data_IF_458718667460
#
_entry.id   IF_458718667460
#
_cell.length_a   1.000
_cell.length_b   1.000
_cell.length_c   1.000
_cell.angle_alpha   90.00
_cell.angle_beta   90.00
_cell.angle_gamma   90.00
#
_symmetry.space_group_name_H-M   'P 1'
#
loop_
_entity.id
_entity.type
_entity.pdbx_description
1 polymer ?
#
# COMPACT_ATOMS: atom_id res chain seq x y z
N UNK A 1 28.30 -3.78 5.21
CA UNK A 1 28.06 -3.80 4.07
C UNK A 1 28.95 -2.90 3.11
N UNK A 2 29.51 -3.26 1.93
CA UNK A 2 30.26 -1.90 1.24
C UNK A 2 29.02 -1.30 0.43
N UNK A 3 28.96 -0.16 -0.66
CA UNK A 3 27.50 0.21 -1.08
C UNK A 3 27.67 -0.61 -2.55
N UNK A 4 26.48 -0.82 -3.20
CA UNK A 4 26.50 -1.58 -4.11
C UNK A 4 26.55 -0.03 -5.28
N UNK A 5 27.54 -0.41 -5.68
CA UNK A 5 28.28 0.19 -6.68
C UNK A 5 27.79 -0.24 -8.51
N UNK A 6 27.61 -1.27 -8.60
CA UNK A 6 27.30 -2.40 -10.09
C UNK A 6 26.01 -1.31 -10.41
N UNK A 7 26.21 -1.02 -11.60
CA UNK A 7 25.14 -0.44 -12.43
C UNK A 7 24.05 -1.41 -12.83
N UNK A 8 24.17 -2.67 -12.93
CA UNK A 8 23.04 -3.58 -13.33
C UNK A 8 21.95 -3.69 -12.05
N UNK A 9 22.92 -4.07 -10.67
CA UNK A 9 22.12 -3.81 -9.48
C UNK A 9 20.93 -2.83 -8.88
N UNK A 10 21.79 -1.29 -9.84
CA UNK A 10 20.95 0.19 -9.48
C UNK A 10 19.50 -0.30 -10.24
N UNK A 11 19.67 -0.81 -12.07
CA UNK A 11 19.11 -0.81 -13.14
C UNK A 11 17.79 -1.99 -12.35
N UNK A 12 18.32 -3.25 -11.83
CA UNK A 12 17.50 -4.28 -11.34
C UNK A 12 16.80 -3.58 -9.92
N UNK A 13 17.04 -2.98 -9.00
CA UNK A 13 16.60 -1.98 -8.35
C UNK A 13 15.24 -0.97 -8.55
N UNK A 14 15.73 -0.32 -9.94
CA UNK A 14 14.74 0.73 -10.43
C UNK A 14 13.24 0.05 -10.88
N UNK A 15 13.82 -1.33 -11.46
CA UNK A 15 12.63 -2.61 -12.11
C UNK A 15 11.64 -2.67 -11.17
N UNK A 16 12.36 -3.27 -9.64
CA UNK A 16 11.14 -3.93 -8.61
C UNK A 16 10.94 -3.05 -8.04
N UNK A 17 11.56 -2.21 -7.52
CA UNK A 17 11.17 -0.62 -6.42
C UNK A 17 10.18 0.02 -7.50
N UNK A 18 10.13 0.07 -9.28
CA UNK A 18 9.19 0.70 -9.48
C UNK A 18 8.37 -0.14 -9.83
N UNK A 19 8.22 -1.70 -9.80
CA UNK A 19 7.33 -2.22 -9.80
C UNK A 19 6.05 -2.20 -8.59
N UNK A 20 7.37 -2.37 -7.33
CA UNK A 20 6.30 -2.58 -6.13
C UNK A 20 5.61 -0.66 -5.80
N UNK A 21 6.76 0.14 -6.17
CA UNK A 21 5.86 1.61 -6.00
C UNK A 21 4.78 1.82 -6.82
N UNK A 22 4.89 0.86 -7.92
CA UNK A 22 3.40 0.87 -8.64
C UNK A 22 1.90 0.96 -7.80
N UNK A 23 1.94 -0.44 -7.23
CA UNK A 23 1.04 -0.71 -6.13
C UNK A 23 0.84 -0.01 -4.93
N UNK A 24 0.87 1.32 -5.22
CA UNK A 24 0.49 2.62 -4.22
C UNK A 24 -1.07 2.72 -4.80
N UNK A 25 -1.92 3.00 -3.43
CA UNK A 25 -3.02 3.31 -3.39
C UNK A 25 -3.44 5.09 -3.12
N UNK A 26 -4.50 5.55 -3.39
CA UNK A 26 -5.24 6.79 -3.59
C UNK A 26 -5.19 7.16 -2.09
N UNK A 27 -5.35 6.50 -1.27
CA UNK A 27 -5.42 7.31 0.34
C UNK A 27 -4.35 5.90 0.95
N UNK A 28 -3.66 6.16 1.44
CA UNK A 28 -2.77 5.68 2.50
C UNK A 28 -3.48 4.24 3.36
N UNK A 29 -2.89 2.97 2.99
CA UNK A 29 -3.39 1.72 4.09
C UNK A 29 -3.14 2.08 5.40
N UNK A 30 -4.43 1.79 6.48
CA UNK A 30 -3.61 1.98 7.96
C UNK A 30 -2.75 1.27 8.69
N UNK A 31 -2.72 0.24 8.24
CA UNK A 31 -1.21 -0.37 8.22
C UNK A 31 -0.10 -0.20 7.33
N UNK A 32 0.03 0.14 6.13
CA UNK A 32 0.65 0.24 5.17
C UNK A 32 1.23 0.74 4.44
N UNK A 33 0.34 2.03 4.76
CA UNK A 33 0.87 3.66 3.84
C UNK A 33 0.72 3.46 2.69
N UNK A 34 1.35 4.14 1.94
CA UNK A 34 1.14 4.24 0.44
C UNK A 34 2.39 3.00 0.04
N UNK A 35 1.61 1.97 0.56
CA UNK A 35 2.21 0.63 0.31
C UNK A 35 4.01 0.45 0.37
N UNK A 36 4.70 -0.40 -1.16
CA UNK A 36 6.11 -0.76 -1.20
C UNK A 36 6.99 0.56 -1.39
N UNK A 37 6.22 1.88 -1.59
CA UNK A 37 7.13 2.84 -1.55
C UNK A 37 7.99 3.56 -0.39
N UNK A 38 7.71 3.19 0.41
CA UNK A 38 8.42 3.53 1.76
C UNK A 38 9.36 2.15 1.96
N UNK A 39 9.52 0.93 1.48
CA UNK A 39 10.46 -0.09 1.50
C UNK A 39 10.93 -0.18 0.46
N UNK A 40 11.19 0.57 -0.83
CA UNK A 40 12.17 0.76 -1.76
C UNK A 40 12.87 1.80 -1.75
N UNK A 41 12.22 2.93 -0.90
CA UNK A 41 13.37 4.21 -0.22
C UNK A 41 14.14 3.55 0.77
N UNK A 42 13.66 2.76 2.04
CA UNK A 42 14.47 2.11 2.87
C UNK A 42 15.69 1.73 2.44
N UNK A 43 15.19 0.37 1.39
CA UNK A 43 16.68 -0.67 0.82
C UNK A 43 17.21 0.23 -0.05
N UNK A 44 16.94 1.28 -0.65
CA UNK A 44 17.52 2.40 -1.34
C UNK A 44 18.56 2.77 -0.68
N UNK A 45 18.37 3.61 0.57
CA UNK A 45 19.41 4.37 1.26
C UNK A 45 20.22 3.42 2.20
N UNK A 46 19.43 2.33 2.24
CA UNK A 46 20.60 0.85 2.85
C UNK A 46 21.24 0.34 1.99
N UNK A 47 21.25 0.47 0.76
CA UNK A 47 22.04 -0.35 -0.28
C UNK A 47 22.95 0.44 -1.06
N UNK A 48 22.66 1.63 -1.35
CA UNK A 48 23.34 2.69 -2.58
C UNK A 48 23.86 3.74 -1.53
N UNK A 49 25.01 4.72 -2.12
CA UNK A 49 25.46 5.71 -1.80
C UNK A 49 24.56 6.94 -1.94
N UNK A 50 23.86 8.27 -1.72
CA UNK A 50 23.10 8.94 -0.93
C UNK A 50 22.60 9.34 -2.63
N UNK A 51 23.78 9.67 -3.43
CA UNK A 51 23.55 10.11 -4.91
C UNK A 51 22.82 8.69 -5.44
N UNK A 52 23.44 7.67 -5.31
CA UNK A 52 22.73 6.61 -6.25
C UNK A 52 21.45 5.58 -5.41
N UNK A 53 21.56 6.39 -4.41
CA UNK A 53 19.82 5.98 -3.72
C UNK A 53 18.68 7.44 -4.02
N UNK A 54 19.42 8.09 -4.30
CA UNK A 54 18.24 8.95 -4.82
C UNK A 54 18.40 8.70 -6.58
N UNK A 55 18.72 8.15 -6.93
CA UNK A 55 18.99 8.07 -8.49
C UNK A 55 17.91 6.85 -8.46
N UNK A 56 17.64 5.41 -7.56
CA UNK A 56 17.14 4.54 -7.90
C UNK A 56 16.17 4.71 -7.29
N UNK A 57 15.62 5.45 -6.53
CA UNK A 57 14.51 5.90 -6.22
C UNK A 57 13.86 7.32 -7.24
N UNK A 58 14.44 8.10 -7.77
CA UNK A 58 13.80 8.62 -9.09
C UNK A 58 13.39 8.09 -9.99
N UNK A 59 14.42 7.27 -10.28
CA UNK A 59 13.99 5.66 -11.62
C UNK A 59 13.17 4.84 -11.23
N UNK A 60 12.94 4.65 -10.14
CA UNK A 60 11.47 3.76 -9.71
C UNK A 60 10.47 4.49 -9.91
N UNK A 61 10.50 5.31 -9.54
CA UNK A 61 8.98 6.97 -8.81
C UNK A 61 9.14 7.32 -10.65
N UNK A 62 9.55 7.58 -11.41
CA UNK A 62 9.46 7.68 -12.80
C UNK A 62 9.08 6.26 -13.63
N UNK A 63 9.44 4.89 -13.13
CA UNK A 63 9.01 3.56 -14.06
C UNK A 63 7.74 3.23 -12.99
N UNK A 64 7.37 3.45 -12.16
CA UNK A 64 5.88 3.45 -11.56
C UNK A 64 4.95 4.43 -12.41
N UNK A 65 5.23 5.58 -12.34
CA UNK A 65 4.40 6.73 -13.37
C UNK A 65 2.99 6.43 -14.70
N UNK A 66 3.77 5.62 -15.34
CA UNK A 66 2.61 4.76 -16.29
C UNK A 66 1.53 3.88 -15.44
N UNK A 67 1.75 3.38 -14.70
CA UNK A 67 1.38 2.24 -14.43
C UNK A 67 0.17 3.12 -13.01
N UNK A 68 0.23 4.43 -12.68
CA UNK A 68 -0.17 5.19 -11.79
C UNK A 68 -1.01 5.66 -12.06
N UNK A 69 -0.68 7.12 -13.62
CA UNK A 69 -1.48 7.84 -14.26
C UNK A 69 -2.31 7.20 -15.07
N UNK A 70 -2.10 6.29 -16.31
CA UNK A 70 -2.30 5.97 -17.28
C UNK A 70 -4.14 5.05 -17.00
N UNK A 71 -3.82 4.08 -16.10
CA UNK A 71 -4.94 3.54 -15.39
C UNK A 71 -5.70 4.66 -14.70
N UNK A 72 -5.28 5.22 -13.80
CA UNK A 72 -5.74 6.13 -12.99
C UNK A 72 -5.75 5.88 -11.88
N UNK A 73 -4.77 5.17 -11.41
CA UNK A 73 -4.78 4.20 -9.63
C UNK A 73 -4.75 5.43 -8.71
N UNK A 74 -3.39 6.07 -8.99
CA UNK A 74 -3.43 7.20 -7.98
C UNK A 74 -3.80 8.53 -8.72
N UNK A 75 -4.31 10.13 -7.95
CA UNK A 75 -4.33 11.15 -8.45
C UNK A 75 -3.01 11.51 -9.20
N UNK A 76 -2.77 11.91 -10.10
CA UNK A 76 -2.23 12.18 -11.02
C UNK A 76 -1.37 13.65 -9.97
N UNK A 77 -1.50 14.64 -9.22
CA UNK A 77 -0.90 15.15 -8.33
C UNK A 77 -0.09 14.17 -7.33
N UNK A 78 -0.75 13.67 -6.88
CA UNK A 78 -0.10 12.49 -5.85
C UNK A 78 1.03 12.11 -6.24
N UNK A 79 0.56 11.18 -7.61
CA UNK A 79 1.34 10.17 -8.35
C UNK A 79 2.93 11.55 -8.97
N UNK A 80 2.97 12.36 -9.28
CA UNK A 80 3.96 13.96 -9.54
C UNK A 80 4.46 14.27 -8.06
N UNK A 81 3.91 14.28 -7.02
CA UNK A 81 4.41 14.81 -6.08
C UNK A 81 5.48 13.75 -5.27
N UNK A 82 5.09 12.09 -5.60
CA UNK A 82 5.55 10.88 -4.89
C UNK A 82 7.13 10.99 -5.91
N UNK A 83 7.46 11.14 -6.91
CA UNK A 83 8.09 11.44 -8.09
C UNK A 83 9.67 12.74 -7.69
N UNK A 84 8.73 13.74 -6.85
CA UNK A 84 9.71 14.82 -7.07
C UNK A 84 9.79 14.55 -4.86
N UNK A 85 9.40 14.67 -4.32
CA UNK A 85 9.48 14.40 -2.77
C UNK A 85 10.42 13.41 -2.51
N UNK A 86 9.75 12.14 -2.81
CA UNK A 86 10.29 10.53 -2.50
C UNK A 86 11.88 10.84 -2.51
N UNK A 87 12.82 11.14 -3.49
CA UNK A 87 13.95 10.57 -4.17
C UNK A 87 14.53 11.62 -2.88
N UNK A 88 14.18 13.57 -2.83
CA UNK A 88 14.72 13.75 -2.03
C UNK A 88 14.68 13.58 -0.91
N UNK A 89 13.68 12.92 -0.06
CA UNK A 89 13.78 12.17 1.48
C UNK A 89 14.35 11.42 1.51
N UNK A 90 14.83 10.36 0.46
CA UNK A 90 15.70 9.28 0.24
C UNK A 90 17.02 9.71 0.15
N UNK A 91 17.50 10.70 -0.17
CA UNK A 91 19.05 11.37 0.34
C UNK A 91 19.49 11.27 1.74
N UNK A 92 18.90 12.03 2.17
CA UNK A 92 19.21 12.36 3.25
C UNK A 92 19.54 11.09 4.68
N UNK A 93 18.23 10.63 4.12
CA UNK A 93 18.23 9.05 5.00
C UNK A 93 19.34 8.02 5.07
N UNK A 94 19.65 8.22 3.34
CA UNK A 94 21.23 7.54 2.65
C UNK A 94 22.47 7.75 3.75
N UNK A 95 22.76 9.26 3.79
CA UNK A 95 23.34 9.93 4.54
C UNK A 95 23.60 9.31 6.23
N UNK A 96 22.52 9.71 6.46
CA UNK A 96 22.45 8.95 8.07
C UNK A 96 22.55 7.58 7.57
N UNK A 97 22.32 6.77 7.18
CA UNK A 97 22.52 5.05 7.16
C UNK A 97 23.96 5.37 6.94
N UNK A 98 24.70 5.75 6.23
CA UNK A 98 26.59 5.74 6.25
C UNK A 98 26.78 6.10 7.24
N UNK A 99 26.45 7.39 8.53
CA UNK A 99 27.13 7.61 9.55
C UNK A 99 26.91 7.58 10.76
N UNK A 100 25.53 7.12 10.97
CA UNK A 100 25.06 6.01 12.19
C UNK A 100 24.19 5.26 11.93
N UNK A 101 23.93 4.63 10.80
CA UNK A 101 23.66 3.09 11.07
C UNK A 101 21.95 2.88 10.31
N UNK A 102 21.69 1.69 10.15
CA UNK A 102 20.33 1.62 9.64
C UNK A 102 19.17 2.19 10.93
N UNK A 103 19.03 1.72 11.49
CA UNK A 103 17.95 1.90 12.94
C UNK A 103 17.80 3.65 12.81
N UNK A 104 19.15 4.40 12.64
CA UNK A 104 18.48 6.02 12.76
C UNK A 104 18.21 6.29 11.34
N UNK A 105 18.82 5.93 10.02
CA UNK A 105 18.01 6.29 9.13
C UNK A 105 16.51 5.90 8.59
N UNK A 106 16.56 4.28 9.33
CA UNK A 106 14.89 3.95 9.50
C UNK A 106 13.93 5.10 9.83
N UNK A 107 14.17 5.51 11.27
CA UNK A 107 13.57 6.59 12.11
C UNK A 107 13.23 8.05 11.56
N UNK A 108 14.82 8.24 10.97
CA UNK A 108 14.56 9.84 10.22
C UNK A 108 13.86 9.35 9.03
N UNK A 109 14.22 8.82 8.17
CA UNK A 109 13.24 8.51 6.58
C UNK A 109 11.90 8.45 7.22
N UNK A 110 11.38 7.39 8.33
CA UNK A 110 9.74 7.65 8.43
C UNK A 110 9.58 8.93 9.54
N UNK A 111 10.20 10.14 9.53
CA UNK A 111 10.33 10.86 10.65
C UNK A 111 9.29 12.08 9.35
N UNK A 112 10.42 12.23 8.23
CA UNK A 112 10.41 12.91 6.80
C UNK A 112 9.13 12.38 6.28
N UNK A 113 8.96 11.19 5.53
CA UNK A 113 8.02 10.68 5.30
C UNK A 113 6.72 11.13 5.63
N UNK A 114 6.42 10.94 6.94
CA UNK A 114 5.17 11.27 7.97
C UNK A 114 4.81 12.51 7.93
N UNK A 115 6.22 13.27 8.04
CA UNK A 115 6.05 15.04 7.48
C UNK A 115 5.04 15.02 5.85
N UNK A 116 5.99 15.00 5.32
CA UNK A 116 5.02 14.83 3.92
C UNK A 116 4.04 14.42 3.57
N UNK A 117 3.44 13.63 4.19
CA UNK A 117 2.42 12.82 3.88
C UNK A 117 1.18 13.51 4.53
N UNK A 118 1.83 13.97 5.47
CA UNK A 118 0.80 15.21 6.38
C UNK A 118 0.68 16.41 5.88
N UNK A 119 1.42 16.82 5.26
CA UNK A 119 1.76 18.15 4.50
C UNK A 119 0.97 18.01 3.25
N UNK A 120 0.59 16.97 2.72
CA UNK A 120 -0.18 16.74 1.34
C UNK A 120 -1.35 16.26 1.81
N UNK A 121 -2.00 15.56 3.12
CA UNK A 121 -2.79 15.30 3.64
C UNK A 121 -4.37 16.97 3.72
N UNK A 122 -3.16 17.44 4.81
CA UNK A 122 -3.66 18.49 5.51
C UNK A 122 -4.18 19.34 3.84
N UNK A 123 -3.34 19.32 3.11
CA UNK A 123 -3.47 20.22 2.03
C UNK A 123 -4.70 19.55 0.49
N UNK A 124 -4.69 18.70 0.94
CA UNK A 124 -5.73 17.84 -0.34
C UNK A 124 -6.14 17.22 0.12
N UNK A 125 -6.92 16.61 1.57
CA UNK A 125 -7.94 15.63 1.73
C UNK A 125 -8.30 15.74 3.03
N UNK A 126 -8.24 16.94 3.48
CA UNK A 126 -8.91 17.29 4.60
C UNK A 126 -8.83 16.67 5.74
N UNK A 127 -9.26 17.50 7.16
CA UNK A 127 -9.10 17.03 8.65
C UNK A 127 -9.70 15.49 8.99
N UNK A 128 -10.56 14.73 8.21
CA UNK A 128 -11.78 13.96 8.07
C UNK A 128 -10.19 12.38 8.19
N UNK A 129 -9.65 11.93 9.45
CA UNK A 129 -9.25 10.19 9.16
C UNK A 129 -7.84 10.14 9.31
N UNK A 130 -7.68 10.73 7.67
CA UNK A 130 -5.89 10.64 7.54
C UNK A 130 -5.28 11.19 8.31
N UNK A 131 -5.15 11.99 9.13
CA UNK A 131 -4.31 12.23 10.14
C UNK A 131 -4.08 10.52 10.91
N UNK A 132 -4.87 10.29 11.45
CA UNK A 132 -4.60 8.44 12.50
C UNK A 132 -4.08 8.10 11.75
N UNK A 133 -4.53 7.48 10.44
CA UNK A 133 -3.36 7.03 9.51
C UNK A 133 -1.94 7.52 9.39
N UNK A 134 -1.59 9.11 8.67
CA UNK A 134 -0.54 8.98 8.39
C UNK A 134 0.77 8.95 9.46
N UNK A 135 0.74 8.44 10.49
CA UNK A 135 1.74 8.91 11.78
C UNK A 135 3.01 7.77 12.14
N UNK A 136 2.24 6.36 11.46
CA UNK A 136 3.41 5.31 11.37
C UNK A 136 3.21 4.10 10.50
N UNK A 137 2.68 4.65 9.57
CA UNK A 137 2.23 3.61 8.40
C UNK A 137 3.53 2.57 7.77
N UNK A 138 4.86 3.32 7.23
CA UNK A 138 5.76 2.98 6.59
C UNK A 138 6.39 1.72 7.65
N UNK A 139 6.12 2.22 8.94
CA UNK A 139 7.55 1.45 9.66
C UNK A 139 6.88 0.18 10.13
N UNK A 140 6.08 -0.47 9.52
CA UNK A 140 5.57 -2.03 10.04
C UNK A 140 6.75 -2.60 8.71
N UNK A 141 7.17 -2.10 7.65
CA UNK A 141 7.81 -2.66 6.26
C UNK A 141 8.56 -2.49 7.15
N UNK A 142 9.73 -1.63 7.88
CA UNK A 142 10.94 -2.08 7.94
C UNK A 142 11.52 -3.00 8.31
N UNK A 143 11.18 -3.70 9.44
CA UNK A 143 11.59 -5.33 10.01
C UNK A 143 11.44 -6.07 8.82
N UNK A 144 10.87 -6.27 7.64
CA UNK A 144 10.95 -6.90 6.54
C UNK A 144 12.00 -6.48 5.41
N UNK A 145 11.76 -5.48 5.42
CA UNK A 145 13.43 -4.19 5.26
C UNK A 145 14.74 -4.72 5.68
N UNK A 146 14.75 -4.62 7.36
CA UNK A 146 15.55 -5.20 7.59
C UNK A 146 16.53 -6.41 7.48
N UNK A 147 15.40 -7.23 7.01
CA UNK A 147 15.47 -9.23 7.23
C UNK A 147 16.32 -8.88 5.88
N UNK A 148 15.67 -8.49 4.72
CA UNK A 148 16.06 -8.61 3.25
C UNK A 148 17.59 -8.29 3.11
N UNK A 149 17.65 -6.91 4.08
CA UNK A 149 18.96 -6.35 3.66
C UNK A 149 19.92 -6.94 4.46
N UNK A 150 19.80 -7.30 6.07
CA UNK A 150 20.71 -8.05 6.38
C UNK A 150 20.96 -9.43 5.67
N UNK A 151 20.14 -9.63 5.15
CA UNK A 151 20.04 -11.51 4.24
C UNK A 151 21.10 -10.90 2.86
N UNK A 152 20.84 -10.04 2.22
CA UNK A 152 21.70 -9.41 0.86
C UNK A 152 23.12 -9.63 1.26
N UNK A 153 23.65 -9.37 2.88
CA UNK A 153 25.10 -9.28 3.55
C UNK A 153 25.86 -10.38 3.45
N UNK A 154 24.45 -11.61 3.26
CA UNK A 154 25.17 -13.41 3.61
C UNK A 154 25.93 -14.05 2.15
N UNK A 155 26.69 -14.90 1.93
CA UNK A 155 27.15 -15.56 0.77
C UNK A 155 26.46 -16.28 0.19
N UNK A 156 26.44 -17.08 -1.28
CA UNK A 156 26.07 -18.12 -1.38
C UNK A 156 24.75 -18.37 -1.69
N UNK A 157 24.12 -19.72 -1.56
CA UNK A 157 22.60 -19.60 -0.95
C UNK A 157 21.85 -19.40 -0.09
N UNK A 158 22.50 -18.38 1.10
CA UNK A 158 21.91 -18.13 2.39
C UNK A 158 21.23 -16.65 1.82
N UNK A 159 21.86 -15.94 0.97
CA UNK A 159 21.72 -14.60 0.43
C UNK A 159 20.49 -14.85 -0.35
N UNK A 160 20.45 -15.75 -1.12
CA UNK A 160 19.36 -15.69 -2.36
C UNK A 160 18.20 -16.34 -1.32
N UNK A 161 18.00 -17.37 -0.46
CA UNK A 161 17.00 -18.12 0.19
C UNK A 161 16.20 -16.97 1.47
N UNK A 162 17.83 -16.36 2.35
CA UNK A 162 16.69 -15.40 3.28
C UNK A 162 16.43 -13.77 2.57
N UNK A 163 17.22 -13.31 1.24
CA UNK A 163 16.79 -12.22 0.61
C UNK A 163 15.21 -12.34 -0.09
N UNK A 164 15.05 -13.60 -0.37
CA UNK A 164 13.81 -14.28 -1.11
C UNK A 164 12.51 -14.28 0.24
N UNK A 165 13.15 -15.08 0.97
CA UNK A 165 12.23 -15.04 2.01
C UNK A 165 11.73 -14.02 2.90
N UNK A 166 12.44 -13.15 3.05
CA UNK A 166 12.17 -11.73 3.82
C UNK A 166 11.00 -11.10 2.72
N UNK A 167 11.69 -11.40 1.41
CA UNK A 167 10.80 -10.50 0.45
C UNK A 167 9.28 -10.98 0.19
N UNK A 168 9.33 -12.75 0.46
CA UNK A 168 8.05 -13.04 0.18
C UNK A 168 6.99 -12.65 1.47
N UNK A 169 7.69 -12.74 2.47
CA UNK A 169 7.46 -12.51 4.17
C UNK A 169 6.02 -10.96 4.12
N UNK A 170 7.20 -10.09 3.46
CA UNK A 170 6.84 -8.71 2.91
C UNK A 170 5.61 -8.35 2.09
N UNK A 171 5.53 -9.65 0.99
CA UNK A 171 4.42 -9.66 0.22
C UNK A 171 3.00 -10.09 0.92
N UNK A 172 3.57 -11.07 1.74
CA UNK A 172 2.29 -11.58 1.93
C UNK A 172 1.75 -10.96 3.02
N UNK A 173 2.66 -10.07 3.47
CA UNK A 173 2.24 -9.04 4.81
C UNK A 173 1.35 -7.87 4.22
N UNK A 174 1.64 -7.77 3.14
CA UNK A 174 1.33 -6.22 2.83
C UNK A 174 -0.46 -6.56 1.87
N UNK A 175 0.11 -7.64 1.39
CA UNK A 175 -1.50 -8.47 0.54
C UNK A 175 -2.42 -8.48 1.68
N UNK A 176 -1.98 -9.06 3.16
CA UNK A 176 -2.85 -9.29 4.39
C UNK A 176 -3.61 -8.53 4.96
N UNK A 177 -2.96 -6.98 4.92
CA UNK A 177 -4.03 -5.89 5.41
C UNK A 177 -4.21 -4.29 4.68
N UNK A 178 -3.82 -4.68 3.41
CA UNK A 178 -4.03 -3.38 2.29
C UNK A 178 -5.08 -3.24 2.44
N UNK A 179 -6.40 -3.95 2.05
CA UNK A 179 -7.85 -3.12 1.94
C UNK A 179 -8.75 -4.20 3.42
N UNK A 180 -8.50 -5.80 2.74
CA UNK A 180 -9.64 -6.27 3.96
C UNK A 180 -8.79 -7.48 4.95
N UNK A 181 -9.05 -7.41 6.20
CA UNK A 181 -7.89 -8.48 6.97
C UNK A 181 -7.65 -9.64 6.82
N UNK A 182 -7.21 -10.09 6.32
CA UNK A 182 -6.57 -11.54 6.12
C UNK A 182 -5.45 -12.35 7.39
N UNK A 183 -6.03 -12.33 8.52
CA UNK A 183 -5.58 -12.34 9.79
C UNK A 183 -4.61 -13.88 9.63
N UNK A 184 -4.87 -14.67 9.28
CA UNK A 184 -4.26 -16.24 9.26
C UNK A 184 -2.91 -15.71 8.72
N UNK A 185 -2.95 -14.92 6.94
CA UNK A 185 -1.77 -14.63 6.44
C UNK A 185 -0.48 -13.59 6.88
N UNK A 186 -1.23 -12.84 7.56
CA UNK A 186 -0.64 -11.73 8.12
C UNK A 186 -0.09 -12.11 9.47
N UNK A 187 -0.72 -13.33 10.26
CA UNK A 187 0.20 -13.78 11.54
C UNK A 187 0.96 -14.53 10.90
N UNK A 188 1.14 -15.95 9.98
CA UNK A 188 2.28 -16.77 9.26
C UNK A 188 3.20 -15.47 8.86
N UNK A 189 2.98 -14.61 8.19
CA UNK A 189 3.86 -13.57 7.63
C UNK A 189 5.23 -13.20 8.69
N UNK A 190 4.43 -12.69 9.71
CA UNK A 190 5.14 -12.16 11.22
C UNK A 190 5.41 -13.64 11.88
N UNK A 191 5.51 -14.40 11.71
CA UNK A 191 5.85 -16.11 11.95
C UNK A 191 7.60 -16.06 11.01
N UNK A 192 6.68 -15.81 9.79
CA UNK A 192 8.16 -16.13 9.09
C UNK A 192 9.38 -15.10 8.99
N UNK A 193 9.03 -14.00 9.37
CA UNK A 193 9.85 -12.52 9.79
C UNK A 193 10.56 -13.22 11.07
N UNK A 194 9.87 -13.07 12.16
CA UNK A 194 10.64 -13.94 13.26
C UNK A 194 11.65 -15.15 12.91
N UNK A 195 11.02 -15.80 12.43
CA UNK A 195 12.38 -16.78 12.45
C UNK A 195 13.52 -16.37 11.33
N UNK A 196 13.24 -15.50 10.25
CA UNK A 196 14.34 -15.15 9.77
C UNK A 196 15.31 -14.44 10.65
N UNK A 197 14.89 -13.38 11.98
CA UNK A 197 15.59 -12.82 12.62
C UNK A 197 16.59 -13.52 13.59
N UNK A 198 15.43 -14.82 14.26
CA UNK A 198 16.34 -15.77 14.79
C UNK A 198 17.56 -16.68 13.75
N UNK A 199 16.75 -16.88 12.50
CA UNK A 199 18.07 -17.37 11.83
C UNK A 199 19.79 -16.01 11.34
N UNK A 200 19.19 -14.85 11.04
CA UNK A 200 19.98 -14.07 11.21
C UNK A 200 21.21 -13.94 12.20
N UNK A 201 20.84 -14.28 13.25
CA UNK A 201 21.59 -13.97 14.82
C UNK A 201 21.77 -15.24 14.88
N UNK A 202 21.29 -16.25 14.50
CA UNK A 202 22.25 -17.92 15.21
C UNK A 202 23.15 -18.33 13.74
N UNK A 203 23.17 -17.57 12.31
CA UNK A 203 23.70 -18.04 11.73
C UNK A 203 23.89 -19.52 11.16
N UNK A 204 22.53 -20.33 10.96
CA UNK A 204 22.15 -21.65 11.00
C UNK A 204 22.49 -21.20 9.05
N UNK A 205 22.62 -22.59 8.00
CA UNK A 205 22.02 -23.21 6.87
C UNK A 205 20.64 -22.45 6.46
N UNK A 206 20.63 -22.80 5.39
CA UNK A 206 19.13 -22.18 4.42
C UNK A 206 18.05 -23.02 4.98
N UNK A 207 17.86 -23.88 6.15
CA UNK A 207 16.90 -24.20 6.24
C UNK A 207 15.80 -23.63 7.26
N UNK A 208 16.17 -22.59 7.74
CA UNK A 208 15.27 -21.71 8.77
C UNK A 208 14.80 -20.72 7.81
N UNK A 209 15.28 -20.19 6.70
CA UNK A 209 14.82 -19.64 5.86
C UNK A 209 13.88 -20.14 4.81
N UNK A 210 14.22 -21.47 4.63
CA UNK A 210 12.97 -22.26 3.55
C UNK A 210 12.27 -22.77 4.56
N UNK A 211 12.08 -22.40 5.41
CA UNK A 211 10.34 -23.24 6.34
C UNK A 211 9.98 -21.78 6.96
N UNK A 212 10.63 -20.34 6.55
CA UNK A 212 9.98 -19.42 6.33
C UNK A 212 8.97 -19.29 5.33
N UNK A 213 9.40 -19.38 4.20
CA UNK A 213 9.23 -19.27 2.75
C UNK A 213 7.56 -20.40 2.66
N UNK A 214 7.68 -21.72 3.45
CA UNK A 214 7.06 -22.60 3.45
C UNK A 214 5.95 -22.21 3.99
N UNK A 215 5.43 -21.73 5.56
CA UNK A 215 4.84 -20.45 6.44
C UNK A 215 4.06 -20.03 6.00
N UNK A 216 4.82 -18.83 4.93
CA UNK A 216 3.92 -17.86 4.24
C UNK A 216 2.57 -18.45 3.07
N UNK A 217 3.49 -19.61 2.30
CA UNK A 217 2.96 -20.24 1.51
C UNK A 217 1.33 -20.77 2.00
N UNK A 218 1.85 -21.32 3.32
CA UNK A 218 0.84 -21.99 3.87
C UNK A 218 -0.33 -20.42 4.08
N UNK A 219 -0.13 -19.42 4.61
CA UNK A 219 -0.40 -18.10 5.04
C UNK A 219 -1.57 -17.95 4.18
N UNK A 220 -0.54 -18.00 2.79
CA UNK A 220 -1.44 -17.39 1.60
C UNK A 220 -2.77 -17.99 1.35
N UNK A 221 -2.18 -19.87 1.48
CA UNK A 221 -3.58 -20.76 0.80
C UNK A 221 -4.90 -20.49 2.39
N UNK A 222 -4.20 -19.88 3.16
CA UNK A 222 -5.26 -19.78 4.37
C UNK A 222 -6.21 -18.12 3.93
N UNK A 223 -5.49 -17.61 3.23
CA UNK A 223 -6.04 -15.79 2.97
C UNK A 223 -7.19 -16.07 2.93
N UNK A 224 -7.82 -17.24 2.09
CA UNK A 224 -8.93 -17.08 1.25
C UNK A 224 -9.47 -16.03 0.64
N UNK A 225 -10.85 -15.56 0.84
CA UNK A 225 -11.51 -14.73 -0.31
C UNK A 225 -10.87 -12.96 0.09
N UNK A 226 -10.07 -12.83 0.82
CA UNK A 226 -9.83 -11.67 1.50
C UNK A 226 -8.29 -11.60 1.14
N UNK A 227 -7.69 -12.48 0.61
CA UNK A 227 -6.20 -11.89 0.04
C UNK A 227 -6.73 -11.71 -1.38
N UNK A 228 -7.75 -12.82 -1.76
CA UNK A 228 -8.53 -12.40 -3.30
C UNK A 228 -8.74 -10.93 -3.52
N UNK A 229 -9.51 -10.78 -2.67
CA UNK A 229 -9.96 -9.37 -2.86
C UNK A 229 -9.05 -8.32 -2.65
N UNK A 230 -7.84 -8.55 -2.06
CA UNK A 230 -6.92 -7.36 -1.97
C UNK A 230 -5.44 -7.57 -3.27
N UNK A 231 -5.53 -8.96 -3.72
CA UNK A 231 -4.96 -8.77 -4.68
C UNK A 231 -5.59 -8.10 -6.09
N UNK A 232 -6.72 -8.28 -5.73
CA UNK A 232 -7.68 -7.66 -6.70
C UNK A 232 -7.31 -5.96 -6.80
N UNK A 233 -7.32 -5.35 -5.57
CA UNK A 233 -7.52 -4.75 -4.78
C UNK A 233 -5.94 -3.32 -5.55
N UNK A 234 -4.83 -4.27 -5.18
CA UNK A 234 -3.64 -3.84 -5.37
C UNK A 234 -2.75 -3.86 -6.86
N UNK A 235 -3.39 -4.79 -7.30
CA UNK A 235 -2.79 -5.47 -8.69
C UNK A 235 -3.61 -4.30 -9.55
N UNK A 236 -4.30 -3.61 -9.41
CA UNK A 236 -5.10 -2.82 -10.01
C UNK A 236 -4.37 -2.03 -11.04
N UNK A 237 -3.47 -1.10 -11.09
CA UNK A 237 -2.62 -0.52 -11.62
C UNK A 237 -1.89 -2.01 -12.77
N UNK A 238 -1.66 -2.88 -12.59
CA UNK A 238 -1.51 -3.55 -14.10
C UNK A 238 -2.72 -4.50 -14.54
N UNK A 239 -3.87 -4.70 -13.90
CA UNK A 239 -4.94 -5.43 -15.03
C UNK A 239 -6.39 -3.93 -15.32
N UNK A 240 -5.63 -3.13 -16.56
CA UNK A 240 -6.18 -2.36 -17.37
C UNK A 240 -7.59 -2.50 -17.92
N UNK A 241 -8.05 -3.85 -17.86
CA UNK A 241 -9.56 -3.73 -18.39
C UNK A 241 -10.23 -3.51 -17.17
N UNK A 242 -10.18 -3.80 -16.01
CA UNK A 242 -11.02 -3.21 -14.46
C UNK A 242 -11.36 -2.26 -14.81
N UNK A 243 -10.87 -1.19 -15.78
CA UNK A 243 -11.00 0.09 -15.76
C UNK A 243 -12.23 0.70 -16.53
N UNK A 244 -12.34 -0.23 -17.53
CA UNK A 244 -13.61 -0.08 -18.82
C UNK A 244 -14.75 0.84 -18.19
N UNK A 245 -15.76 1.89 -18.89
CA UNK A 245 -17.02 2.05 -18.55
C UNK A 245 -17.85 0.97 -18.30
N UNK A 246 -17.68 -0.27 -18.65
CA UNK A 246 -18.39 -1.63 -18.17
C UNK A 246 -17.57 -2.03 -16.91
N UNK A 247 -16.96 -2.06 -16.19
CA UNK A 247 -16.23 -2.60 -15.10
C UNK A 247 -17.45 -2.60 -14.03
N UNK A 248 -18.54 -2.52 -14.03
CA UNK A 248 -19.95 -2.36 -13.21
C UNK A 248 -20.83 -3.68 -13.58
N UNK A 249 -20.48 -4.18 -14.97
CA UNK A 249 -21.29 -5.48 -15.51
C UNK A 249 -20.84 -6.39 -14.89
N UNK A 250 -22.17 -7.12 -14.40
CA UNK A 250 -21.92 -8.40 -13.99
C UNK A 250 -21.95 -9.64 -14.57
N UNK A 251 -21.02 -10.16 -15.14
CA UNK A 251 -20.83 -10.95 -16.02
C UNK A 251 -21.15 -12.80 -15.48
N UNK A 252 -21.38 -12.84 -14.32
CA UNK A 252 -21.79 -14.22 -13.65
C UNK A 252 -23.34 -14.10 -13.46
N UNK A 253 -23.62 -15.25 -13.91
CA UNK A 253 -25.61 -15.59 -14.75
C UNK A 253 -25.62 -15.99 -13.12
N UNK A 254 -24.73 -16.44 -12.01
CA UNK A 254 -25.72 -16.33 -11.01
C UNK A 254 -26.21 -15.37 -10.25
N UNK A 255 -26.06 -14.01 -9.97
CA UNK A 255 -25.89 -12.63 -9.90
C UNK A 255 -27.34 -12.07 -10.14
N UNK A 256 -27.74 -11.34 -9.32
CA UNK A 256 -29.16 -10.61 -9.72
C UNK A 256 -28.54 -9.09 -10.46
N UNK A 257 -28.89 -9.60 -11.75
CA UNK A 257 -28.37 -8.19 -13.21
C UNK A 257 -29.16 -6.72 -12.04
N UNK A 258 -28.33 -5.97 -12.34
CA UNK A 258 -28.06 -4.53 -11.58
C UNK A 258 -27.82 -3.58 -12.97
N UNK A 259 -28.79 -2.33 -12.69
CA UNK A 259 -28.66 -1.47 -13.45
C UNK A 259 -27.02 -0.69 -13.35
N UNK A 260 -26.52 0.34 -14.53
CA UNK A 260 -25.42 0.76 -14.45
C UNK A 260 -25.40 1.68 -13.56
N UNK A 261 -24.22 1.01 -12.11
CA UNK A 261 -24.20 1.96 -11.54
C UNK A 261 -23.10 3.33 -11.06
N UNK A 262 -22.75 3.25 -12.39
CA UNK A 262 -22.12 4.67 -12.71
C UNK A 262 -22.62 5.85 -13.24
N UNK A 263 -23.78 5.41 -13.52
CA UNK A 263 -24.88 6.55 -14.43
C UNK A 263 -25.11 7.80 -14.01
N UNK A 264 -25.45 7.39 -12.73
CA UNK A 264 -25.63 8.80 -11.50
C UNK A 264 -24.08 8.53 -10.62
N UNK A 265 -22.96 8.19 -10.94
CA UNK A 265 -21.72 8.50 -10.04
C UNK A 265 -20.95 9.31 -10.39
N UNK A 266 -20.60 10.90 -9.78
CA UNK A 266 -19.36 11.39 -10.19
C UNK A 266 -18.56 11.13 -10.21
N UNK A 267 -17.52 11.30 -11.04
CA UNK A 267 -16.37 10.65 -11.49
C UNK A 267 -15.69 9.00 -11.25
N UNK A 268 -16.83 7.98 -11.74
CA UNK A 268 -16.72 6.93 -11.63
C UNK A 268 -15.82 6.03 -11.84
N UNK A 269 -14.57 6.40 -12.50
CA UNK A 269 -13.22 6.39 -12.42
C UNK A 269 -11.94 6.14 -11.24
N UNK A 270 -13.11 6.88 -10.12
CA UNK A 270 -12.49 6.84 -8.80
C UNK A 270 -12.56 5.66 -8.08
N UNK A 271 -13.64 5.02 -8.71
CA UNK A 271 -14.24 3.63 -7.66
C UNK A 271 -13.86 2.56 -8.58
N UNK A 272 -13.29 1.46 -7.15
CA UNK A 272 -12.65 0.26 -7.52
C UNK A 272 -14.09 -0.65 -7.34
N UNK A 273 -14.28 -1.50 -8.19
CA UNK A 273 -15.10 -2.43 -8.17
C UNK A 273 -14.30 -3.96 -8.32
N UNK A 274 -14.07 -4.65 -6.52
CA UNK A 274 -13.47 -5.94 -6.48
C UNK A 274 -14.55 -6.95 -6.39
N UNK A 275 -15.55 -7.07 -6.45
CA UNK A 275 -16.75 -7.77 -6.61
C UNK A 275 -18.18 -7.09 -7.00
N UNK A 276 -18.94 -7.35 -8.09
CA UNK A 276 -20.28 -6.51 -8.53
C UNK A 276 -21.09 -8.11 -7.76
N UNK A 277 -20.96 -9.12 -7.29
CA UNK A 277 -21.78 -10.05 -7.30
C UNK A 277 -22.27 -9.92 -5.57
N UNK A 278 -22.27 -8.98 -4.76
CA UNK A 278 -22.35 -8.78 -3.52
C UNK A 278 -23.85 -8.04 -2.88
N UNK A 279 -24.20 -8.66 -2.33
CA UNK A 279 -25.61 -7.56 -1.43
C UNK A 279 -25.23 -7.90 -0.15
N UNK A 280 -25.40 -6.65 0.85
CA UNK A 280 -25.75 -6.29 1.86
C UNK A 280 -26.61 -5.61 2.34
N UNK A 281 -27.06 -6.50 3.74
CA UNK A 281 -28.14 -5.84 4.17
C UNK A 281 -28.02 -4.84 6.07
N UNK A 282 -27.89 -4.18 6.52
CA UNK A 282 -27.04 -3.23 7.54
C UNK A 282 -28.16 -2.62 7.99
N UNK A 283 -27.35 -2.33 9.26
CA UNK A 283 -28.42 -0.79 9.95
C UNK A 283 -27.62 0.40 9.91
N UNK A 284 -28.70 1.69 9.86
CA UNK A 284 -27.74 2.69 9.81
C UNK A 284 -27.74 3.36 11.36
N UNK A 285 -26.64 3.74 11.94
CA UNK A 285 -26.05 3.78 13.10
C UNK A 285 -26.12 5.28 13.57
N UNK A 286 -25.92 6.11 12.43
CA UNK A 286 -25.69 7.10 12.35
C UNK A 286 -26.43 8.10 11.57
N UNK A 287 -27.23 9.09 12.38
CA UNK A 287 -28.32 9.55 11.19
C UNK A 287 -27.46 10.22 10.09
N UNK A 288 -27.97 10.61 8.66
CA UNK A 288 -27.50 10.89 8.09
C UNK A 288 -26.88 12.48 8.70
N UNK A 289 -25.57 12.79 8.10
CA UNK A 289 -24.92 14.11 8.23
C UNK A 289 -24.61 14.97 7.09
N UNK A 290 -24.50 16.31 7.17
CA UNK A 290 -23.72 17.11 6.01
C UNK A 290 -22.39 16.67 6.64
N UNK A 291 -21.10 16.21 6.01
CA UNK A 291 -19.77 16.86 5.86
C UNK A 291 -19.62 18.52 5.29
N UNK A 292 -18.06 18.40 5.90
CA UNK A 292 -17.18 19.96 5.91
C UNK A 292 -17.20 20.49 4.21
N UNK A 293 -17.04 19.51 3.47
CA UNK A 293 -17.25 19.38 1.98
C UNK A 293 -19.00 19.63 1.00
N UNK A 294 -19.89 19.54 2.26
CA UNK A 294 -21.15 19.23 1.91
C UNK A 294 -21.94 18.11 1.05
N UNK A 295 -20.75 17.04 1.43
CA UNK A 295 -21.57 15.58 0.93
C UNK A 295 -22.58 15.41 2.51
N UNK A 296 -23.36 14.44 1.88
CA UNK A 296 -24.16 13.70 2.69
C UNK A 296 -23.54 12.15 3.26
N UNK A 297 -23.30 11.98 4.50
CA UNK A 297 -22.77 11.14 4.84
C UNK A 297 -24.15 10.63 6.00
N UNK A 298 -23.53 8.97 5.58
CA UNK A 298 -23.96 7.70 6.44
C UNK A 298 -23.50 6.78 6.52
N UNK A 299 -23.30 6.28 7.99
CA UNK A 299 -22.60 4.54 8.12
C UNK A 299 -23.64 3.60 8.11
N UNK A 300 -23.59 2.85 7.62
CA UNK A 300 -24.39 1.04 7.55
C UNK A 300 -23.52 0.21 8.20
N UNK A 301 -24.18 -0.62 9.44
CA UNK A 301 -22.91 -1.58 9.97
C UNK A 301 -23.59 -2.55 9.28
N UNK A 302 -22.70 -3.35 8.22
CA UNK A 302 -23.25 -4.55 7.47
C UNK A 302 -23.82 -5.64 8.79
N UNK A 303 -24.52 -6.33 8.23
CA UNK A 303 -24.93 -7.56 8.77
C UNK A 303 -23.48 -9.34 8.67
N UNK A 304 -22.81 -8.67 7.43
CA UNK A 304 -21.66 -9.55 6.68
C UNK A 304 -20.50 -8.29 6.81
N UNK A 305 -20.00 -8.67 8.32
CA UNK A 305 -18.68 -8.17 8.72
C UNK A 305 -17.13 -8.34 7.62
N UNK A 306 -17.68 -9.13 6.81
CA UNK A 306 -16.28 -9.72 5.82
C UNK A 306 -16.20 -8.40 4.95
N UNK A 307 -17.04 -7.90 4.91
CA UNK A 307 -16.81 -6.77 3.77
C UNK A 307 -16.59 -5.37 3.86
N UNK A 308 -16.15 -5.43 5.28
CA UNK A 308 -15.83 -4.21 5.90
C UNK A 308 -14.11 -4.26 5.37
N UNK A 309 -13.89 -3.23 5.12
CA UNK A 309 -12.14 -2.93 4.90
C UNK A 309 -11.45 -2.59 6.76
N UNK A 310 -10.40 -2.57 6.47
CA UNK A 310 -9.36 -2.25 7.44
C UNK A 310 -9.72 -0.78 8.30
N UNK A 311 -9.87 0.12 7.03
CA UNK A 311 -10.29 1.67 7.27
C UNK A 311 -11.54 1.64 8.32
N UNK A 312 -12.70 0.75 7.62
CA UNK A 312 -13.97 0.58 8.34
C UNK A 312 -14.49 0.16 9.30
N UNK A 313 -13.45 -0.92 9.63
CA UNK A 313 -13.36 -1.42 11.57
C UNK A 313 -12.97 -0.27 11.57
N UNK A 314 -11.96 0.41 12.02
CA UNK A 314 -10.88 1.35 12.83
C UNK A 314 -11.46 2.72 12.64
N UNK A 315 -11.53 3.22 11.72
CA UNK A 315 -12.10 4.50 11.48
C UNK A 315 -13.52 5.07 11.82
N UNK A 316 -14.79 3.77 11.40
CA UNK A 316 -15.64 4.10 11.09
C UNK A 316 -16.70 2.84 12.09
N UNK A 317 -16.24 2.63 12.94
CA UNK A 317 -16.41 1.70 13.92
C UNK A 317 -17.07 0.51 13.77
N UNK A 318 -16.62 -0.66 12.46
CA UNK A 318 -17.34 -1.10 11.70
C UNK A 318 -18.55 -0.80 10.90
N UNK A 319 -18.73 0.39 10.27
CA UNK A 319 -19.75 1.24 9.60
C UNK A 319 -19.28 0.94 8.30
N UNK A 320 -19.62 0.73 7.02
CA UNK A 320 -19.78 0.90 6.03
C UNK A 320 -20.03 2.48 5.43
N UNK A 321 -18.65 3.17 5.09
CA UNK A 321 -19.50 5.10 5.22
C UNK A 321 -19.76 4.85 3.88
N UNK A 322 -20.61 5.75 3.59
CA UNK A 322 -21.38 5.97 2.06
C UNK A 322 -21.41 7.75 2.37
N UNK A 323 -21.18 8.14 1.40
CA UNK A 323 -21.21 9.42 0.43
C UNK A 323 -21.66 9.65 -0.51
N UNK A 324 -22.63 10.57 -0.71
CA UNK A 324 -23.97 11.02 -1.08
C UNK A 324 -23.53 12.57 -1.69
N UNK A 325 -22.99 12.43 -2.73
CA UNK A 325 -22.64 13.60 -3.62
C UNK A 325 -23.73 14.33 -4.59
N UNK A 326 -23.90 15.25 -3.85
CA UNK A 326 -25.15 16.12 -5.11
C UNK A 326 -24.51 15.78 -6.46
N UNK A 327 -25.85 15.81 -7.34
CA UNK A 327 -25.27 16.60 -8.92
C UNK A 327 -24.94 17.41 -9.47
N UNK A 328 -25.32 18.21 -8.34
CA UNK A 328 -25.02 19.87 -8.72
C UNK A 328 -23.58 20.85 -7.83
N UNK A 329 -23.65 19.42 -7.19
CA UNK A 329 -22.19 20.33 -6.31
C UNK A 329 -21.05 20.93 -6.65
N UNK A 330 -20.65 21.25 -7.92
CA UNK A 330 -19.74 22.03 -8.67
C UNK A 330 -20.45 23.38 -9.38
N UNK A 331 -21.71 23.10 -9.40
CA UNK A 331 -22.53 24.55 -9.68
C UNK A 331 -22.74 24.99 -8.30
N UNK A 332 -22.93 24.52 -7.17
CA UNK A 332 -23.54 25.07 -5.95
C UNK A 332 -22.20 25.92 -5.30
N UNK A 333 -21.11 25.12 -5.40
CA UNK A 333 -19.69 25.28 -4.59
C UNK A 333 -19.17 26.37 -5.56
N UNK A 334 -19.45 26.58 -6.84
CA UNK A 334 -19.04 27.64 -7.30
C UNK A 334 -19.43 29.03 -7.12
N UNK A 335 -20.80 28.82 -6.79
CA UNK A 335 -20.56 29.96 -6.55
C UNK A 335 -20.77 30.37 -5.02
N UNK A 336 -20.13 30.07 -4.36
CA UNK A 336 -19.32 30.19 -3.10
C UNK A 336 -18.02 30.58 -2.73
N UNK A 337 -17.24 30.09 -4.32
CA UNK A 337 -15.85 30.56 -4.61
C UNK A 337 -14.98 29.20 -4.03
N UNK A 338 -15.72 28.21 -4.34
CA UNK A 338 -14.84 26.82 -4.77
C UNK A 338 -14.15 26.42 -5.53
#
# INVERSE_FOLDING_TARGET
>A
MDPVTDKKWLCLFVILGGLGTSLMVNAPAIFLGYGFAYLTMLLAAWLFKPRDAFLAVLGATILALPFLILPKSAFTEVTLLNVLVRPLVTYPASIIRWRNGPLVSALSLTALESIAALAIAILYYGDDGIHTGLAVFGLFLAPFAYAIYRSLERGGAEKIVGAFGGSIACIAFYFSLITFPAVPTALLSIIALLLLFYWLVRREGVTIPAIGVVIVVIGLALGGTAIQANLKTALYPFEPQNWNDLRWMQDNSSCIQTTNVFEHTHTPSRLRIVDTCVDTVGVVKIPPFIAGDGDYCFDVVPENKNLLGVGNLILRKGGLHIEVVPADQERVLKEIGG
#
